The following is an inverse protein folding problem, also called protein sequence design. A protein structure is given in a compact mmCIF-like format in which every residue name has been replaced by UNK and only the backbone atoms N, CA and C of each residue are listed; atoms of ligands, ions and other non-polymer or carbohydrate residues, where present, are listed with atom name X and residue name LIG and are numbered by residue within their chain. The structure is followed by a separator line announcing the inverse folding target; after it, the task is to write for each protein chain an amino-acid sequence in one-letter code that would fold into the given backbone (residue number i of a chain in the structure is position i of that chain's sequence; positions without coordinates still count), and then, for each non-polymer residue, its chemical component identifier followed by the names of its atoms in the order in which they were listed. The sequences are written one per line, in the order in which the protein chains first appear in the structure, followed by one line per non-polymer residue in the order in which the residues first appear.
data_IF_513948824447
#
_entry.id   IF_513948824447
#
_cell.length_a   1.000
_cell.length_b   1.000
_cell.length_c   1.000
_cell.angle_alpha   90.00
_cell.angle_beta   90.00
_cell.angle_gamma   90.00
#
_symmetry.space_group_name_H-M   'P 1'
#
loop_
_entity.id
_entity.type
_entity.pdbx_description
1 polymer ?
#
# COMPACT_ATOMS: atom_id res chain seq x y z
N UNK A 1 -3.41 11.98 22.71
CA UNK A 1 -4.18 12.19 21.78
C UNK A 1 -3.12 13.25 21.21
N UNK A 2 -2.83 12.71 19.84
CA UNK A 2 -2.02 13.86 19.09
C UNK A 2 -2.74 13.68 17.84
N UNK A 3 -2.44 14.35 17.54
CA UNK A 3 -3.46 15.50 16.19
C UNK A 3 -2.37 16.35 15.36
N UNK A 4 -2.21 16.54 14.31
CA UNK A 4 -1.42 17.31 13.27
C UNK A 4 -0.56 16.89 13.35
N UNK A 5 -0.03 16.49 11.90
CA UNK A 5 1.15 17.06 10.79
C UNK A 5 -0.15 17.35 9.79
N UNK A 6 -0.48 18.93 9.93
CA UNK A 6 -0.48 19.80 8.41
C UNK A 6 -1.32 19.44 7.45
N UNK A 7 -2.16 20.14 7.28
CA UNK A 7 -2.99 20.34 6.26
C UNK A 7 -2.76 21.02 5.11
N UNK A 8 -1.57 20.96 3.84
CA UNK A 8 -1.81 21.62 2.91
C UNK A 8 -1.05 20.16 2.10
N UNK A 9 -1.54 20.02 0.77
CA UNK A 9 -0.91 18.96 -0.55
C UNK A 9 -1.48 17.68 -0.38
N UNK A 10 -2.37 17.40 -1.28
CA UNK A 10 -2.90 16.09 -1.88
C UNK A 10 -3.30 15.13 -0.52
N UNK A 11 -4.29 14.14 -0.99
CA UNK A 11 -5.00 12.86 -0.08
C UNK A 11 -3.69 12.36 1.25
N UNK A 12 -4.33 12.14 2.07
CA UNK A 12 -3.44 11.51 3.01
C UNK A 12 -2.69 9.92 2.41
N UNK A 13 -1.41 10.21 2.36
CA UNK A 13 -0.18 9.26 2.09
C UNK A 13 -0.85 7.64 1.83
N UNK A 14 -1.52 7.20 3.23
CA UNK A 14 -1.90 5.81 2.85
C UNK A 14 -3.48 5.53 2.14
N UNK A 15 -4.20 6.78 1.98
CA UNK A 15 -4.72 6.32 0.90
C UNK A 15 -4.77 6.41 -0.17
N UNK A 16 -3.77 7.68 -0.78
CA UNK A 16 -3.09 7.61 -2.08
C UNK A 16 -2.15 5.74 -2.34
N UNK A 17 -1.67 5.41 -1.25
CA UNK A 17 -1.06 4.02 -1.24
C UNK A 17 -1.87 3.19 -1.57
N UNK A 18 -3.54 3.13 -1.07
CA UNK A 18 -3.94 2.23 -0.99
C UNK A 18 -5.12 2.17 -2.40
N UNK A 19 -5.17 3.84 -3.45
CA UNK A 19 -5.83 3.81 -4.40
C UNK A 19 -4.42 3.27 -5.60
N UNK A 20 -3.51 3.18 -5.32
CA UNK A 20 -2.26 2.21 -5.82
C UNK A 20 -2.11 0.82 -5.77
N UNK A 21 -2.69 0.23 -4.67
CA UNK A 21 -2.81 -1.13 -4.31
C UNK A 21 -4.24 -1.18 -5.03
N UNK A 22 -5.00 -0.58 -4.45
CA UNK A 22 -6.68 -0.87 -5.72
C UNK A 22 -6.94 -0.92 -6.99
N UNK A 23 -5.96 0.17 -7.42
CA UNK A 23 -5.80 0.05 -9.29
C UNK A 23 -4.77 -1.10 -9.65
N UNK A 24 -3.59 -1.73 -9.00
CA UNK A 24 -2.89 -2.56 -9.00
C UNK A 24 -3.76 -4.36 -9.19
N UNK A 25 -4.59 -4.21 -7.80
CA UNK A 25 -5.27 -5.49 -8.48
C UNK A 25 -6.34 -5.32 -9.18
N UNK A 26 -6.93 -4.15 -9.60
CA UNK A 26 -8.08 -4.21 -10.60
C UNK A 26 -7.12 -4.93 -11.96
N UNK A 27 -5.87 -4.34 -12.33
CA UNK A 27 -5.25 -4.66 -13.67
C UNK A 27 -4.83 -6.35 -13.19
N UNK A 28 -4.39 -6.96 -11.94
CA UNK A 28 -3.80 -8.27 -11.89
C UNK A 28 -5.51 -9.22 -12.35
N UNK A 29 -6.84 -8.27 -11.64
CA UNK A 29 -7.58 -9.36 -11.79
C UNK A 29 -8.38 -9.45 -13.23
N UNK A 30 -7.71 -8.52 -14.05
CA UNK A 30 -7.98 -8.22 -15.29
C UNK A 30 -6.68 -9.14 -16.10
N UNK A 31 -5.67 -9.04 -15.94
CA UNK A 31 -4.59 -9.48 -16.27
C UNK A 31 -3.40 -10.48 -15.40
N UNK A 32 -3.82 -11.55 -14.80
CA UNK A 32 -3.06 -12.19 -13.87
C UNK A 32 -1.45 -12.52 -14.36
N UNK A 33 -1.00 -12.18 -15.39
CA UNK A 33 0.24 -12.62 -15.91
C UNK A 33 0.76 -11.53 -15.75
N UNK A 34 0.83 -10.17 -15.16
CA UNK A 34 1.04 -9.24 -15.24
C UNK A 34 1.79 -9.41 -13.69
N UNK A 35 3.15 -9.10 -13.54
CA UNK A 35 4.51 -8.55 -12.38
C UNK A 35 3.84 -7.53 -11.35
N UNK A 36 2.72 -7.98 -10.46
CA UNK A 36 2.57 -7.15 -9.45
C UNK A 36 3.52 -6.05 -8.45
N UNK A 37 4.41 -6.69 -8.52
CA UNK A 37 5.26 -6.01 -7.52
C UNK A 37 5.80 -4.78 -8.22
N UNK A 38 5.99 -4.77 -9.84
CA UNK A 38 6.54 -3.90 -10.98
C UNK A 38 5.37 -2.79 -11.03
N UNK A 39 4.45 -2.96 -11.10
CA UNK A 39 2.91 -2.43 -11.21
C UNK A 39 2.79 -1.66 -10.32
N UNK A 40 2.44 -2.38 -8.72
CA UNK A 40 2.48 -1.56 -7.30
C UNK A 40 3.74 -0.10 -7.64
N UNK A 41 4.80 -0.97 -8.15
CA UNK A 41 5.84 0.65 -8.21
C UNK A 41 5.77 1.37 -8.89
N UNK A 42 5.00 1.19 -10.05
CA UNK A 42 4.86 2.28 -11.17
C UNK A 42 3.52 2.91 -10.47
N UNK A 43 2.37 2.47 -9.70
CA UNK A 43 1.41 2.75 -9.49
C UNK A 43 1.72 3.89 -8.01
N UNK A 44 2.64 3.35 -7.31
CA UNK A 44 2.95 4.15 -6.54
C UNK A 44 4.02 5.81 -6.70
N UNK A 45 4.65 5.54 -7.22
CA UNK A 45 5.52 6.41 -7.88
C UNK A 45 4.93 7.29 -8.73
N UNK A 46 3.68 7.00 -9.62
CA UNK A 46 2.78 7.80 -10.15
C UNK A 46 2.05 9.10 -9.56
N UNK A 47 2.15 8.21 -8.22
CA UNK A 47 1.54 9.52 -7.07
C UNK A 47 1.94 10.33 -6.36
N UNK A 48 3.60 10.09 -6.41
CA UNK A 48 5.12 10.82 -5.78
C UNK A 48 5.14 9.99 -4.31
N UNK A 49 4.87 8.78 -4.29
CA UNK A 49 5.47 7.76 -2.84
C UNK A 49 6.59 6.82 -3.89
N UNK A 50 7.35 7.46 -3.80
CA UNK A 50 8.87 6.52 -3.70
C UNK A 50 10.03 6.53 -3.09
N UNK A 51 9.28 6.31 -1.31
CA UNK A 51 9.78 5.81 -0.54
C UNK A 51 9.08 4.31 0.18
N UNK A 52 8.72 3.47 -0.52
CA UNK A 52 7.83 2.27 -0.08
C UNK A 52 9.01 1.49 0.24
N UNK A 53 9.03 0.75 1.31
CA UNK A 53 10.25 -0.20 1.27
C UNK A 53 9.92 -1.91 0.54
N UNK A 54 10.96 -2.01 0.01
CA UNK A 54 11.10 -3.35 -0.73
C UNK A 54 10.19 -4.39 -0.67
N UNK A 55 10.48 -4.23 1.07
CA UNK A 55 9.68 -5.64 2.25
C UNK A 55 8.04 -5.38 1.79
N UNK A 56 7.89 -3.70 2.56
CA UNK A 56 6.15 -3.44 2.17
C UNK A 56 5.47 -3.73 0.64
N UNK A 57 6.98 -3.35 -0.42
CA UNK A 57 5.95 -3.87 -1.80
C UNK A 57 6.18 -5.31 -1.74
N UNK A 58 6.56 -5.76 -1.37
CA UNK A 58 6.36 -7.58 -1.43
C UNK A 58 5.40 -7.89 -0.48
N UNK A 59 5.20 -7.57 0.66
CA UNK A 59 4.00 -8.00 1.23
C UNK A 59 2.47 -7.73 0.51
N UNK A 60 2.59 -6.55 0.03
CA UNK A 60 1.18 -5.77 -0.24
C UNK A 60 0.93 -6.29 -1.73
N UNK A 61 2.08 -6.97 -2.61
CA UNK A 61 1.51 -7.84 -3.85
C UNK A 61 1.76 -9.48 -3.36
N UNK A 62 2.20 -9.65 -2.28
CA UNK A 62 1.65 -11.15 -1.62
C UNK A 62 -0.04 -11.10 -1.57
N UNK A 63 -0.57 -10.27 -0.79
CA UNK A 63 -2.16 -9.61 -0.45
C UNK A 63 -2.57 -9.81 -1.82
N UNK A 64 -2.63 -8.99 -2.47
CA UNK A 64 -2.77 -8.79 -3.96
C UNK A 64 -2.78 -10.08 -4.62
N UNK A 65 -1.86 -10.90 -4.49
CA UNK A 65 -1.53 -12.20 -5.36
C UNK A 65 -2.70 -13.36 -4.92
N UNK A 66 -2.91 -13.24 -3.25
CA UNK A 66 -3.73 -14.15 -2.39
C UNK A 66 -5.20 -13.60 -2.40
N UNK A 67 -6.05 -12.56 -2.99
CA UNK A 67 -7.06 -12.33 -2.69
C UNK A 67 -7.71 -11.39 -1.96
N UNK A 68 -6.62 -11.48 -1.09
CA UNK A 68 -6.57 -10.28 0.30
C UNK A 68 -6.98 -8.98 0.25
N UNK A 69 -7.80 -8.32 0.95
CA UNK A 69 -7.73 -6.82 0.64
C UNK A 69 -6.85 -6.52 1.70
N UNK A 70 -5.57 -5.64 0.92
CA UNK A 70 -4.57 -5.45 1.68
C UNK A 70 -4.62 -3.71 2.28
N UNK A 71 -5.29 -3.62 3.61
CA UNK A 71 -5.20 -2.31 3.84
C UNK A 71 -3.97 -1.81 4.72
N UNK A 72 -3.61 -0.50 3.76
CA UNK A 72 -2.39 0.51 4.48
C UNK A 72 -2.71 0.86 5.91
N UNK A 73 -3.73 0.46 6.65
CA UNK A 73 -3.55 1.38 7.88
C UNK A 73 -2.43 0.69 8.49
N UNK A 74 -1.92 1.49 9.28
CA UNK A 74 -0.25 1.44 9.64
C UNK A 74 -0.30 0.49 10.26
N UNK A 75 1.27 -0.41 10.26
CA UNK A 75 1.76 -0.80 11.75
C UNK A 75 1.22 -1.67 12.72
N UNK A 76 0.68 -2.96 12.03
CA UNK A 76 0.05 -3.38 13.40
C UNK A 76 1.52 -4.17 13.70
N UNK A 77 1.88 -3.51 14.66
CA UNK A 77 3.30 -3.26 15.55
C UNK A 77 2.53 -4.46 16.59
N UNK A 78 3.98 -5.75 17.16
CA UNK A 78 3.43 -6.73 18.10
C UNK A 78 2.65 -6.16 19.55
N UNK A 79 0.96 -6.87 19.15
CA UNK A 79 0.52 -6.88 20.49
C UNK A 79 1.46 -7.76 21.47
N UNK A 80 2.00 -6.76 22.29
CA UNK A 80 3.36 -7.22 23.24
C UNK A 80 2.41 -6.88 24.83
N UNK A 81 1.21 -7.69 25.25
CA UNK A 81 0.94 -7.66 26.98
C UNK A 81 2.15 -7.77 27.59
N UNK A 82 2.41 -6.69 28.06
CA UNK A 82 3.43 -6.37 29.01
C UNK A 82 2.42 -6.59 30.22
N UNK A 83 2.53 -8.16 31.33
CA UNK A 83 2.35 -8.55 32.70
C UNK A 83 3.41 -8.71 33.12
#
# INVERSE_FOLDING_TARGET
MVRDIDGELGAPIEEVAQDAVDATAGLYTSDASLDVEEQLRIQLHARGIAAVDEASISELAHGIRSGHHVSIAGSDGPDVPLA
#
